data_IF_282851125066
#
_entry.id   IF_282851125066
#
_cell.length_a   1.000
_cell.length_b   1.000
_cell.length_c   1.000
_cell.angle_alpha   90.00
_cell.angle_beta   90.00
_cell.angle_gamma   90.00
#
_symmetry.space_group_name_H-M   'P 1'
#
loop_
_entity.id
_entity.type
_entity.pdbx_description
1 polymer ?
#
# COMPACT_ATOMS: atom_id res chain seq x y z
N UNK A 1 34.95 -60.14 -2.16
CA UNK A 1 33.75 -59.79 -2.47
C UNK A 1 33.71 -58.81 -2.04
N UNK A 2 34.54 -57.99 -2.99
CA UNK A 2 34.98 -57.38 -4.31
C UNK A 2 33.97 -56.49 -4.62
N UNK A 3 35.21 -55.47 -5.09
CA UNK A 3 34.76 -53.95 -5.78
C UNK A 3 34.21 -54.13 -6.80
N UNK A 4 33.10 -53.26 -7.14
CA UNK A 4 32.81 -52.94 -8.91
C UNK A 4 32.18 -51.32 -8.18
N UNK A 5 33.36 -50.25 -8.98
CA UNK A 5 32.90 -49.26 -9.81
C UNK A 5 33.28 -50.11 -11.27
N UNK A 6 33.01 -49.85 -12.79
CA UNK A 6 33.11 -48.64 -12.92
C UNK A 6 32.00 -47.87 -13.72
N UNK A 7 32.17 -46.76 -14.47
CA UNK A 7 30.98 -46.39 -15.36
C UNK A 7 31.56 -44.98 -15.68
N UNK A 8 32.94 -44.45 -16.18
CA UNK A 8 33.35 -43.49 -16.74
C UNK A 8 32.95 -43.27 -18.45
N UNK A 9 31.84 -42.27 -18.86
CA UNK A 9 31.93 -42.22 -20.36
C UNK A 9 32.25 -40.45 -20.64
N UNK A 10 32.96 -40.32 -22.27
CA UNK A 10 33.54 -39.54 -23.03
C UNK A 10 32.94 -38.59 -23.77
N UNK A 11 33.02 -37.31 -23.45
CA UNK A 11 33.47 -36.35 -24.60
C UNK A 11 32.28 -36.16 -25.94
N UNK A 12 32.25 -34.90 -25.87
CA UNK A 12 31.84 -34.41 -27.32
C UNK A 12 32.52 -32.41 -27.19
N UNK A 13 33.09 -32.46 -28.45
CA UNK A 13 34.12 -31.19 -28.41
C UNK A 13 32.77 -30.26 -29.18
N UNK A 14 33.08 -28.74 -29.27
CA UNK A 14 32.44 -27.78 -30.03
C UNK A 14 31.93 -27.42 -31.10
N UNK A 15 30.85 -27.22 -31.07
CA UNK A 15 30.42 -26.83 -32.90
C UNK A 15 30.77 -25.17 -33.07
N UNK A 16 30.97 -24.74 -34.14
CA UNK A 16 31.34 -23.92 -34.69
C UNK A 16 30.04 -22.57 -34.92
N UNK A 17 30.38 -21.31 -34.90
CA UNK A 17 30.31 -20.36 -36.03
C UNK A 17 29.04 -20.55 -36.88
N UNK A 18 28.44 -19.02 -36.68
CA UNK A 18 27.87 -18.40 -37.81
C UNK A 18 27.31 -17.15 -37.27
N UNK A 19 28.28 -16.32 -37.65
CA UNK A 19 28.27 -14.52 -38.13
C UNK A 19 27.05 -14.82 -39.21
N UNK A 20 26.17 -13.55 -39.21
CA UNK A 20 25.07 -13.24 -40.20
C UNK A 20 25.36 -11.17 -39.70
N UNK A 21 26.13 -11.19 -40.84
CA UNK A 21 26.43 -9.77 -41.15
C UNK A 21 24.90 -9.16 -42.28
N UNK A 22 24.18 -8.19 -41.46
CA UNK A 22 23.34 -7.57 -42.09
C UNK A 22 23.47 -6.37 -42.02
N UNK A 23 23.40 -6.23 -43.81
CA UNK A 23 23.93 -4.57 -43.72
C UNK A 23 22.66 -3.08 -43.75
N UNK A 24 22.89 -2.26 -43.63
CA UNK A 24 22.08 -0.87 -43.57
C UNK A 24 22.02 -0.44 -44.46
N UNK A 25 20.61 0.09 -44.93
CA UNK A 25 20.57 1.53 -45.71
C UNK A 25 20.56 2.25 -45.57
N UNK A 26 21.16 3.21 -46.04
CA UNK A 26 20.80 4.35 -46.55
C UNK A 26 19.80 5.59 -46.65
N UNK A 27 19.89 6.78 -45.88
CA UNK A 27 19.23 8.06 -46.09
C UNK A 27 19.25 8.59 -47.31
N UNK A 28 18.17 9.04 -47.93
CA UNK A 28 17.78 10.26 -48.82
C UNK A 28 17.69 11.83 -48.26
N UNK A 29 18.61 12.88 -48.66
CA UNK A 29 18.95 13.89 -48.71
C UNK A 29 17.39 14.81 -48.75
N UNK A 30 17.77 15.85 -48.03
CA UNK A 30 16.84 17.31 -48.88
C UNK A 30 16.25 17.40 -49.63
N UNK A 31 15.22 17.92 -50.18
CA UNK A 31 14.86 18.83 -51.27
C UNK A 31 14.10 20.07 -50.63
N UNK A 32 15.11 21.31 -51.13
CA UNK A 32 14.53 22.66 -50.60
C UNK A 32 13.00 22.44 -52.25
N UNK A 33 11.58 23.13 -51.43
CA UNK A 33 11.14 23.81 -52.18
C UNK A 33 10.34 25.24 -51.66
N UNK A 34 10.88 26.64 -52.50
CA UNK A 34 10.72 27.49 -52.73
C UNK A 34 9.06 27.25 -53.23
N UNK A 35 7.99 28.36 -52.42
CA UNK A 35 6.88 28.50 -53.29
C UNK A 35 6.70 29.99 -52.53
N UNK A 36 6.23 30.90 -53.38
CA UNK A 36 5.85 32.09 -53.43
C UNK A 36 4.86 32.78 -52.13
N UNK A 37 5.09 33.85 -51.81
CA UNK A 37 4.23 34.62 -50.63
C UNK A 37 3.06 35.49 -52.02
N UNK A 38 1.84 35.30 -51.70
CA UNK A 38 0.49 35.97 -52.37
C UNK A 38 0.08 36.54 -51.22
N UNK A 39 -0.65 37.90 -51.41
CA UNK A 39 -1.35 38.70 -50.35
C UNK A 39 -2.92 37.85 -50.81
N UNK A 40 -3.66 37.79 -48.85
CA UNK A 40 -4.70 37.64 -49.04
C UNK A 40 -5.01 38.30 -47.68
N UNK A 41 -5.20 39.85 -47.80
CA UNK A 41 -6.10 40.53 -46.78
C UNK A 41 -7.69 40.19 -46.99
N UNK A 42 -8.13 39.88 -46.23
CA UNK A 42 -9.94 39.04 -46.20
C UNK A 42 -10.48 38.89 -44.81
N UNK A 43 -10.36 39.55 -43.23
CA UNK A 43 -11.22 39.11 -42.53
C UNK A 43 -12.63 38.60 -42.56
N UNK A 44 -12.87 37.36 -42.61
CA UNK A 44 -13.90 36.58 -42.34
C UNK A 44 -15.32 37.48 -41.38
N UNK A 45 -16.37 37.45 -41.61
CA UNK A 45 -17.17 37.57 -40.22
C UNK A 45 -17.12 36.56 -39.42
N UNK A 46 -16.65 35.58 -39.90
CA UNK A 46 -16.17 34.08 -38.74
C UNK A 46 -15.27 34.64 -37.72
N UNK A 47 -14.05 35.63 -38.25
CA UNK A 47 -13.30 35.90 -36.86
C UNK A 47 -13.44 36.73 -36.37
N UNK A 48 -14.40 37.63 -36.25
CA UNK A 48 -15.09 38.56 -35.79
C UNK A 48 -15.74 37.91 -34.78
N UNK A 49 -16.66 37.01 -34.90
CA UNK A 49 -17.47 36.22 -33.72
C UNK A 49 -16.61 35.87 -33.08
N UNK A 50 -15.40 34.72 -33.45
CA UNK A 50 -14.48 34.69 -32.73
C UNK A 50 -13.52 34.82 -32.04
N UNK A 51 -13.58 36.00 -32.12
CA UNK A 51 -13.43 37.19 -31.28
C UNK A 51 -14.10 37.64 -30.14
N UNK A 52 -15.55 37.49 -30.50
CA UNK A 52 -16.23 37.65 -29.46
C UNK A 52 -16.12 36.69 -28.32
N UNK A 53 -16.49 35.43 -28.55
CA UNK A 53 -16.48 34.62 -28.00
C UNK A 53 -15.08 34.30 -26.80
N UNK A 54 -14.20 34.59 -27.44
CA UNK A 54 -12.39 35.06 -26.90
C UNK A 54 -12.52 35.99 -26.05
N UNK A 55 -13.45 37.21 -26.02
CA UNK A 55 -13.98 38.00 -25.18
C UNK A 55 -14.26 37.54 -24.06
N UNK A 56 -15.89 37.06 -24.57
CA UNK A 56 -16.41 36.20 -23.51
C UNK A 56 -15.99 35.67 -22.69
N UNK A 57 -15.27 34.49 -22.90
CA UNK A 57 -14.66 33.47 -22.20
C UNK A 57 -13.66 34.34 -21.58
N UNK A 58 -12.52 34.93 -22.15
CA UNK A 58 -11.91 35.67 -20.86
C UNK A 58 -12.66 36.61 -20.06
N UNK A 59 -13.89 37.25 -19.88
CA UNK A 59 -14.58 38.04 -18.76
C UNK A 59 -15.69 36.86 -17.99
N UNK A 60 -15.90 35.83 -18.45
CA UNK A 60 -15.95 34.78 -17.63
C UNK A 60 -14.83 34.17 -16.71
N UNK A 61 -13.65 33.88 -17.01
CA UNK A 61 -12.45 33.67 -16.25
C UNK A 61 -12.18 34.41 -15.47
N UNK A 62 -12.52 36.04 -15.55
CA UNK A 62 -12.11 37.53 -14.83
C UNK A 62 -13.45 37.29 -13.89
N UNK A 63 -14.92 36.47 -13.94
CA UNK A 63 -15.74 36.94 -12.91
C UNK A 63 -15.76 35.89 -11.92
N UNK A 64 -15.30 34.06 -12.70
CA UNK A 64 -14.68 33.26 -11.60
C UNK A 64 -12.99 33.19 -10.52
N UNK A 65 -12.65 34.38 -11.00
CA UNK A 65 -11.30 34.40 -10.50
C UNK A 65 -11.89 35.62 -9.10
N UNK A 66 -12.88 36.54 -9.73
CA UNK A 66 -13.23 37.32 -8.30
C UNK A 66 -14.23 37.28 -7.05
N UNK A 67 -15.11 36.20 -7.83
CA UNK A 67 -15.94 35.82 -6.69
C UNK A 67 -15.53 34.44 -5.96
N UNK A 68 -14.02 34.05 -6.00
CA UNK A 68 -12.60 33.15 -4.93
C UNK A 68 -12.18 34.08 -4.06
N UNK A 69 -12.23 35.43 -3.78
CA UNK A 69 -11.69 36.58 -2.86
C UNK A 69 -12.72 36.78 -1.80
N UNK A 70 -13.83 36.00 -1.15
CA UNK A 70 -14.32 35.78 0.16
C UNK A 70 -13.97 34.88 0.93
N UNK A 71 -13.76 36.02 2.60
CA UNK A 71 -12.71 34.68 3.40
C UNK A 71 -13.56 33.58 3.55
N UNK A 72 -13.82 32.31 3.54
CA UNK A 72 -14.34 31.04 3.60
C UNK A 72 -13.82 30.86 5.29
N UNK A 73 -14.48 31.27 6.04
CA UNK A 73 -14.48 30.34 7.16
C UNK A 73 -13.39 29.25 7.35
N UNK A 74 -12.20 29.10 7.81
CA UNK A 74 -11.24 27.56 8.06
C UNK A 74 -11.63 26.71 9.02
N UNK A 75 -12.60 26.22 8.23
CA UNK A 75 -12.85 24.31 8.53
C UNK A 75 -11.17 23.88 8.37
N UNK A 76 -11.32 22.98 9.75
CA UNK A 76 -9.68 22.46 9.57
C UNK A 76 -10.37 21.46 8.94
N UNK A 77 -9.90 21.25 7.85
CA UNK A 77 -10.07 19.44 7.34
C UNK A 77 -9.06 18.60 8.46
N UNK A 78 -9.55 17.35 8.96
CA UNK A 78 -9.11 16.45 9.60
C UNK A 78 -7.23 16.31 8.53
N UNK A 79 -6.62 16.57 9.05
CA UNK A 79 -4.82 16.57 8.78
C UNK A 79 -5.09 14.64 8.63
N UNK A 80 -5.11 14.28 7.44
CA UNK A 80 -5.00 12.66 7.84
C UNK A 80 -3.54 12.74 8.18
N UNK A 81 -3.19 11.21 9.20
CA UNK A 81 -2.33 11.11 9.59
C UNK A 81 -1.53 10.77 8.80
N UNK A 82 -0.79 10.77 7.89
CA UNK A 82 0.14 10.43 6.82
C UNK A 82 1.61 9.56 7.86
N UNK A 83 1.14 8.24 7.83
CA UNK A 83 2.40 7.26 8.45
C UNK A 83 3.84 7.63 8.17
N UNK A 84 4.34 7.99 9.35
CA UNK A 84 6.02 8.25 8.70
C UNK A 84 6.50 6.91 8.35
N UNK A 85 7.70 7.35 7.50
CA UNK A 85 8.81 6.04 7.37
C UNK A 85 9.10 4.91 8.40
N UNK A 86 9.66 5.62 9.23
CA UNK A 86 9.56 5.02 10.76
C UNK A 86 8.96 4.14 11.31
N UNK A 87 7.49 4.75 11.13
CA UNK A 87 6.67 3.85 11.43
C UNK A 87 6.23 2.88 10.86
N UNK A 88 6.46 2.76 9.06
CA UNK A 88 6.58 1.62 8.51
C UNK A 88 7.46 0.56 8.75
N UNK A 89 8.78 1.01 9.34
CA UNK A 89 9.96 0.41 9.31
C UNK A 89 9.78 -0.58 10.06
N UNK A 90 9.54 0.19 11.59
CA UNK A 90 9.49 -0.19 12.57
C UNK A 90 7.86 -1.39 12.80
N UNK A 91 6.80 -0.68 12.14
CA UNK A 91 5.65 -2.23 12.00
C UNK A 91 6.53 -3.44 10.84
N UNK A 92 7.07 -2.96 9.88
CA UNK A 92 7.93 -4.47 9.37
C UNK A 92 8.91 -5.08 10.21
N UNK A 93 10.01 -4.61 10.54
CA UNK A 93 10.95 -5.27 11.77
C UNK A 93 9.81 -6.13 12.29
N UNK A 94 8.30 -5.79 13.38
CA UNK A 94 8.27 -6.37 14.60
C UNK A 94 7.47 -7.57 13.38
N UNK A 95 6.68 -7.14 12.36
CA UNK A 95 6.14 -8.41 11.28
C UNK A 95 6.77 -9.32 11.03
N UNK A 96 8.14 -9.07 10.97
CA UNK A 96 8.99 -10.36 10.00
C UNK A 96 9.51 -10.69 11.98
N UNK A 97 8.88 -10.78 12.95
CA UNK A 97 9.21 -11.20 14.39
C UNK A 97 10.19 -10.65 15.33
N UNK A 98 10.55 -9.42 14.94
CA UNK A 98 11.92 -8.16 15.38
C UNK A 98 11.33 -7.92 16.63
N UNK A 99 10.03 -8.40 17.31
CA UNK A 99 9.16 -7.55 18.24
C UNK A 99 10.01 -8.81 19.59
N UNK A 100 9.95 -9.75 19.18
CA UNK A 100 10.34 -11.02 19.99
C UNK A 100 11.77 -11.07 21.05
N UNK A 101 12.65 -10.98 20.19
CA UNK A 101 14.05 -11.19 20.05
C UNK A 101 14.84 -9.83 20.50
N UNK A 102 14.15 -8.87 19.67
CA UNK A 102 15.10 -7.74 19.31
C UNK A 102 15.84 -7.29 18.15
N UNK A 103 16.19 -8.59 17.12
CA UNK A 103 16.68 -9.01 16.17
C UNK A 103 16.37 -9.71 14.87
N UNK A 104 16.42 -9.56 13.79
CA UNK A 104 16.37 -10.22 12.57
C UNK A 104 17.43 -11.08 11.92
N UNK A 105 17.20 -12.51 12.48
CA UNK A 105 17.76 -13.37 11.72
C UNK A 105 17.84 -13.88 10.32
N UNK A 106 18.62 -14.62 9.92
CA UNK A 106 18.77 -15.38 8.36
C UNK A 106 17.55 -15.62 8.26
N UNK A 107 16.56 -16.21 8.82
CA UNK A 107 15.30 -16.60 8.09
C UNK A 107 14.02 -15.47 8.10
N UNK A 108 14.01 -14.98 9.26
CA UNK A 108 13.50 -13.30 9.53
C UNK A 108 13.89 -12.50 8.20
N UNK A 109 14.98 -12.37 7.87
CA UNK A 109 15.41 -11.84 6.55
C UNK A 109 14.71 -12.84 5.25
N UNK A 110 15.57 -13.64 4.79
CA UNK A 110 14.52 -14.90 3.97
C UNK A 110 12.93 -14.03 3.23
N UNK A 111 12.53 -13.96 4.81
CA UNK A 111 11.16 -13.92 4.12
C UNK A 111 10.59 -12.39 3.26
N UNK A 112 11.79 -11.56 3.87
CA UNK A 112 11.62 -10.23 3.14
C UNK A 112 12.27 -10.31 2.00
N UNK A 113 13.41 -10.81 1.83
CA UNK A 113 13.63 -11.18 0.37
C UNK A 113 12.92 -11.44 -0.51
N UNK A 114 11.91 -12.73 0.03
CA UNK A 114 11.21 -13.12 -0.92
C UNK A 114 9.75 -12.27 -1.21
N UNK A 115 9.32 -11.57 -0.45
CA UNK A 115 8.61 -10.33 -0.85
C UNK A 115 9.09 -9.14 -2.23
N UNK A 116 10.73 -9.44 -2.08
CA UNK A 116 11.55 -8.18 -2.89
C UNK A 116 11.95 -8.76 -4.03
N UNK A 117 10.91 -10.39 -4.47
CA UNK A 117 11.42 -11.06 -5.34
C UNK A 117 12.54 -11.82 -5.48
N UNK A 118 13.37 -12.27 -4.36
CA UNK A 118 14.11 -13.34 -4.17
C UNK A 118 13.97 -14.89 -4.36
N UNK A 119 14.08 -15.37 -5.16
CA UNK A 119 13.81 -16.96 -6.08
C UNK A 119 14.91 -18.20 -5.79
N UNK A 120 15.68 -17.58 -5.17
CA UNK A 120 16.93 -18.40 -4.90
C UNK A 120 16.78 -19.60 -3.45
N UNK A 121 17.49 -20.81 -3.45
CA UNK A 121 17.32 -21.94 -2.46
C UNK A 121 17.74 -21.52 -1.17
N UNK A 122 17.25 -22.05 0.00
CA UNK A 122 18.32 -22.03 1.14
C UNK A 122 19.96 -21.64 1.05
N UNK A 123 20.49 -22.57 0.01
CA UNK A 123 22.24 -22.20 0.03
C UNK A 123 22.27 -20.84 -0.32
N UNK A 124 21.63 -20.76 -1.42
CA UNK A 124 21.84 -18.73 -1.90
C UNK A 124 21.53 -18.34 -1.29
N UNK A 125 20.29 -18.29 -0.69
CA UNK A 125 19.98 -17.17 0.44
C UNK A 125 20.88 -17.65 1.39
N UNK A 126 21.88 -18.03 2.30
CA UNK A 126 22.90 -18.27 3.34
C UNK A 126 23.92 -17.67 2.89
N UNK A 127 24.03 -17.53 1.63
CA UNK A 127 25.69 -16.53 1.12
C UNK A 127 25.08 -15.20 0.95
N UNK A 128 24.30 -14.96 0.40
CA UNK A 128 23.36 -13.90 0.67
C UNK A 128 23.34 -13.07 2.11
N UNK A 129 22.85 -13.89 3.16
CA UNK A 129 22.73 -13.54 4.21
C UNK A 129 23.78 -12.81 5.13
N UNK A 130 25.04 -14.26 4.94
CA UNK A 130 26.51 -13.93 5.01
C UNK A 130 26.84 -12.45 4.52
N UNK A 131 26.53 -12.43 3.25
CA UNK A 131 27.25 -10.95 2.62
C UNK A 131 26.26 -9.70 3.16
N UNK A 132 25.68 -9.57 3.36
CA UNK A 132 24.72 -8.96 4.14
C UNK A 132 25.33 -8.18 5.47
N UNK A 133 25.39 -9.61 6.32
CA UNK A 133 26.35 -9.43 7.75
C UNK A 133 27.59 -8.72 7.30
N UNK A 134 28.74 -9.29 6.51
CA UNK A 134 29.62 -8.93 6.21
C UNK A 134 29.50 -6.78 5.87
N UNK A 135 28.78 -6.09 4.65
CA UNK A 135 28.72 -5.53 4.54
C UNK A 135 28.01 -4.64 5.61
N UNK A 136 26.83 -4.46 6.00
CA UNK A 136 26.59 -3.58 7.20
C UNK A 136 27.03 -3.85 8.45
N UNK A 137 28.22 -5.06 8.48
CA UNK A 137 28.99 -4.96 10.26
C UNK A 137 27.88 -6.11 11.02
N UNK A 138 26.84 -6.95 10.91
CA UNK A 138 25.99 -7.68 11.60
C UNK A 138 26.56 -8.89 12.49
N UNK A 139 26.21 -9.29 13.17
CA UNK A 139 26.52 -10.45 13.69
C UNK A 139 25.66 -11.53 13.21
N UNK A 140 26.08 -12.65 12.51
CA UNK A 140 25.56 -13.54 11.67
C UNK A 140 24.69 -14.24 12.60
N UNK A 141 25.43 -14.66 13.81
CA UNK A 141 24.12 -15.34 14.89
C UNK A 141 23.15 -14.85 15.62
N UNK A 142 23.23 -13.34 15.25
CA UNK A 142 21.83 -12.51 16.32
C UNK A 142 21.45 -11.72 14.91
N UNK A 143 22.01 -11.75 13.80
CA UNK A 143 21.06 -10.80 12.86
C UNK A 143 21.36 -9.26 12.97
N UNK A 144 20.11 -8.98 12.38
CA UNK A 144 19.98 -6.71 12.45
C UNK A 144 19.35 -6.43 13.63
N UNK A 145 19.89 -5.58 14.35
CA UNK A 145 18.59 -4.88 15.03
C UNK A 145 17.74 -3.90 14.11
N UNK A 146 16.94 -2.91 15.08
CA UNK A 146 15.58 -2.33 14.35
C UNK A 146 16.90 -1.29 13.13
N UNK A 147 17.54 -0.44 14.27
CA UNK A 147 18.25 0.74 13.32
C UNK A 147 19.24 0.47 12.35
N UNK A 148 19.49 -1.28 12.38
CA UNK A 148 20.60 -1.65 11.28
C UNK A 148 19.52 -2.18 9.98
N UNK A 149 18.66 -2.58 10.44
CA UNK A 149 17.81 -2.73 9.55
C UNK A 149 16.94 -1.63 8.76
N UNK A 150 16.41 -0.68 9.34
CA UNK A 150 16.25 0.53 8.55
C UNK A 150 17.56 1.18 7.81
N UNK A 151 18.55 0.55 8.10
CA UNK A 151 19.85 1.18 7.24
C UNK A 151 19.73 0.28 6.02
N UNK A 152 19.42 -0.43 6.19
CA UNK A 152 19.38 -1.48 4.97
C UNK A 152 18.65 -1.14 3.72
N UNK A 153 17.21 -0.51 4.50
CA UNK A 153 16.29 -0.75 3.50
C UNK A 153 16.10 1.37 3.18
N UNK A 154 17.28 1.39 3.66
CA UNK A 154 17.22 3.14 3.21
C UNK A 154 18.29 3.42 2.58
N UNK A 155 19.25 2.41 2.67
CA UNK A 155 20.58 2.31 1.17
C UNK A 155 20.17 2.18 0.09
N UNK A 156 20.12 3.42 -1.13
CA UNK A 156 19.89 3.40 -2.46
C UNK A 156 21.06 2.33 -3.39
N UNK A 157 22.33 2.28 -2.55
CA UNK A 157 22.91 1.36 -3.35
C UNK A 157 22.62 -0.34 -3.05
N UNK A 158 21.87 -0.75 -2.19
CA UNK A 158 21.16 -1.47 -1.38
C UNK A 158 19.92 -2.46 -2.41
N UNK A 159 20.03 -4.13 -3.33
CA UNK A 159 19.01 -4.48 -3.63
C UNK A 159 17.83 -4.38 -2.73
N UNK A 160 18.18 -4.15 -1.73
CA UNK A 160 16.77 -3.89 -0.40
C UNK A 160 15.91 -2.34 -0.31
N UNK A 161 16.93 -1.95 -0.82
CA UNK A 161 16.09 -0.54 -0.98
C UNK A 161 14.84 -0.41 -1.13
N UNK A 162 14.21 0.58 -0.40
CA UNK A 162 12.44 0.05 -0.55
C UNK A 162 12.38 1.74 -0.27
N UNK A 163 10.81 2.56 -0.90
CA UNK A 163 10.29 3.48 -0.56
C UNK A 163 9.24 3.08 -0.23
N UNK A 164 8.78 4.27 0.80
CA UNK A 164 7.20 4.34 1.99
C UNK A 164 6.15 2.89 1.17
N UNK A 165 5.79 3.32 -0.17
CA UNK A 165 4.86 2.53 -1.10
C UNK A 165 5.24 0.90 -0.83
N UNK A 166 6.49 0.75 -1.50
CA UNK A 166 6.79 -1.08 -0.84
C UNK A 166 6.95 -1.40 0.44
N UNK A 167 7.15 -0.61 1.55
CA UNK A 167 7.01 -0.90 2.36
C UNK A 167 5.83 -0.93 3.21
N UNK A 168 4.85 -0.50 2.49
CA UNK A 168 3.85 -0.73 3.10
C UNK A 168 2.85 -1.62 2.47
N UNK A 169 3.35 -2.28 1.17
CA UNK A 169 2.56 -3.14 0.49
C UNK A 169 3.63 -4.45 0.96
N UNK A 170 4.86 -4.88 1.18
CA UNK A 170 5.24 -5.83 2.10
C UNK A 170 4.49 -5.66 3.33
N UNK A 171 4.38 -4.95 4.32
CA UNK A 171 3.11 -4.87 5.28
C UNK A 171 1.76 -5.54 5.09
N UNK A 172 1.48 -5.19 3.93
CA UNK A 172 -0.10 -5.78 3.49
C UNK A 172 0.25 -7.20 3.36
N UNK A 173 1.25 -7.67 2.84
CA UNK A 173 1.85 -9.33 2.48
C UNK A 173 2.24 -10.06 3.83
N UNK A 174 2.21 -9.91 4.59
CA UNK A 174 3.16 -10.54 6.04
C UNK A 174 1.89 -11.01 7.07
N UNK A 175 1.94 -11.89 6.74
CA UNK A 175 0.78 -12.98 8.00
C UNK A 175 1.04 -13.09 9.31
N UNK A 176 2.14 -12.45 9.55
CA UNK A 176 2.34 -12.63 11.14
C UNK A 176 2.38 -11.40 11.56
N UNK A 177 2.00 -10.43 10.85
CA UNK A 177 1.35 -9.32 11.34
C UNK A 177 -0.25 -9.02 11.94
N UNK A 178 -0.89 -9.75 11.61
CA UNK A 178 -2.10 -9.99 11.27
C UNK A 178 -2.59 -11.07 12.33
N UNK A 179 -3.03 -11.46 14.03
CA UNK A 179 -4.04 -11.93 14.67
C UNK A 179 -5.07 -10.86 14.31
N UNK A 180 -5.45 -10.45 12.81
CA UNK A 180 -6.49 -9.15 12.85
C UNK A 180 -6.16 -9.18 11.33
N UNK A 181 -6.14 -10.09 10.65
CA UNK A 181 -6.79 -10.04 9.18
C UNK A 181 -8.25 -10.23 9.25
N UNK A 182 -8.61 -8.79 8.44
CA UNK A 182 -10.13 -8.81 8.31
C UNK A 182 -10.23 -9.64 7.28
N UNK A 183 -11.63 -10.38 7.59
CA UNK A 183 -11.56 -11.86 7.10
C UNK A 183 -11.79 -11.91 5.61
N UNK A 184 -11.35 -12.28 4.59
CA UNK A 184 -11.90 -12.34 3.17
C UNK A 184 -13.30 -11.74 2.82
N UNK A 185 -14.59 -12.55 3.56
CA UNK A 185 -15.44 -12.10 3.19
C UNK A 185 -15.70 -10.70 3.83
N UNK A 186 -15.02 -9.96 4.35
CA UNK A 186 -15.83 -8.57 5.08
C UNK A 186 -15.17 -7.91 3.99
N UNK A 187 -13.51 -8.18 3.48
CA UNK A 187 -12.90 -6.98 2.49
C UNK A 187 -13.97 -7.13 1.19
N UNK A 188 -14.00 -8.37 0.58
CA UNK A 188 -15.35 -8.97 -0.34
C UNK A 188 -16.16 -7.78 -0.09
N UNK A 189 -17.45 -8.18 0.92
CA UNK A 189 -18.28 -7.32 1.04
C UNK A 189 -18.20 -6.10 0.64
N UNK A 190 -16.98 -5.44 1.83
CA UNK A 190 -16.72 -3.76 1.35
C UNK A 190 -16.38 -3.28 -0.12
N UNK A 191 -15.81 -3.83 -0.23
CA UNK A 191 -15.33 -3.70 -1.82
C UNK A 191 -16.89 -3.82 -2.74
N UNK A 192 -17.64 -4.79 -3.00
CA UNK A 192 -18.91 -5.01 -3.48
C UNK A 192 -20.33 -4.04 -2.76
N UNK A 193 -19.98 -3.74 -1.93
CA UNK A 193 -20.68 -2.63 -1.32
C UNK A 193 -20.73 -1.20 -2.14
N UNK A 194 -19.42 -1.14 -2.39
CA UNK A 194 -18.91 -0.20 -3.27
C UNK A 194 -18.81 0.12 -4.47
N UNK A 195 -18.75 -1.02 -5.09
CA UNK A 195 -19.39 -1.24 -6.74
C UNK A 195 -20.61 -1.60 -7.18
N UNK A 196 -21.56 -1.85 -6.07
CA UNK A 196 -22.71 -1.70 -5.76
C UNK A 196 -23.36 -0.57 -5.68
N UNK A 197 -23.90 0.69 -6.77
CA UNK A 197 -23.69 2.04 -6.85
C UNK A 197 -25.33 2.69 -6.55
N UNK A 198 -26.45 1.38 -6.95
CA UNK A 198 -27.79 1.82 -7.19
C UNK A 198 -28.36 0.67 -5.59
N UNK A 199 -26.96 -0.10 -5.07
CA UNK A 199 -27.76 -0.52 -3.31
C UNK A 199 -28.36 -1.83 -3.85
N UNK A 200 -28.55 -2.40 -5.25
CA UNK A 200 -29.64 -3.40 -5.39
C UNK A 200 -28.82 -4.64 -5.26
N UNK A 201 -28.06 -4.67 -4.34
CA UNK A 201 -27.44 -5.61 -3.74
C UNK A 201 -26.68 -7.36 -5.15
N UNK A 202 -26.68 -6.53 -6.47
CA UNK A 202 -26.48 -7.08 -7.89
C UNK A 202 -25.64 -6.55 -8.53
N UNK A 203 -24.58 -6.73 -8.70
CA UNK A 203 -23.69 -5.87 -9.41
C UNK A 203 -23.88 -6.25 -11.26
N UNK A 204 -24.48 -5.31 -11.92
CA UNK A 204 -24.74 -5.48 -13.32
C UNK A 204 -23.24 -5.26 -14.34
N UNK A 205 -23.70 -5.55 -15.44
CA UNK A 205 -22.01 -4.94 -16.45
C UNK A 205 -21.62 -3.53 -16.12
N UNK A 206 -22.33 -2.67 -16.00
CA UNK A 206 -21.84 -1.00 -15.87
C UNK A 206 -21.25 -0.92 -14.60
N UNK A 207 -21.67 -2.05 -13.61
CA UNK A 207 -21.33 -1.51 -12.29
C UNK A 207 -19.40 -2.61 -12.33
N UNK A 208 -19.68 -3.75 -12.53
CA UNK A 208 -18.45 -4.41 -12.79
C UNK A 208 -17.58 -4.09 -13.72
N UNK A 209 -18.47 -3.21 -14.93
CA UNK A 209 -16.96 -2.45 -15.55
C UNK A 209 -16.02 -1.27 -15.07
N UNK A 210 -17.06 -0.87 -14.04
CA UNK A 210 -15.75 0.48 -13.00
C UNK A 210 -15.02 -0.32 -12.16
N UNK A 211 -15.24 -1.71 -11.81
CA UNK A 211 -14.14 -2.53 -11.05
C UNK A 211 -12.63 -3.24 -11.89
N UNK A 212 -13.53 -3.78 -13.13
CA UNK A 212 -12.88 -4.14 -14.17
C UNK A 212 -11.52 -2.98 -14.30
N UNK A 213 -12.04 -1.58 -14.98
CA UNK A 213 -11.03 -0.46 -14.94
C UNK A 213 -10.03 -0.34 -13.89
N UNK A 214 -10.33 -0.55 -13.03
CA UNK A 214 -9.28 -0.34 -11.60
C UNK A 214 -8.24 -1.48 -11.56
N UNK A 215 -9.17 -2.98 -11.66
CA UNK A 215 -8.05 -3.24 -12.31
C UNK A 215 -7.13 -3.53 -13.58
N UNK A 216 -7.41 -2.43 -14.17
CA UNK A 216 -6.51 -2.06 -15.51
C UNK A 216 -6.87 -2.57 -16.70
N UNK A 217 -8.15 -3.00 -16.58
CA UNK A 217 -8.98 -3.45 -17.83
C UNK A 217 -9.34 -1.81 -18.77
N UNK A 218 -8.70 -1.55 -20.03
CA UNK A 218 -8.26 -0.54 -20.89
C UNK A 218 -9.11 -0.52 -22.11
N UNK A 219 -9.93 -1.69 -22.02
CA UNK A 219 -10.54 -2.33 -23.56
C UNK A 219 -12.19 -1.15 -23.77
N UNK A 220 -12.48 -0.93 -24.57
CA UNK A 220 -13.77 -0.15 -24.78
C UNK A 220 -15.07 -1.22 -24.63
N UNK A 221 -16.28 -0.13 -24.88
CA UNK A 221 -17.63 -0.82 -24.36
C UNK A 221 -18.29 -2.05 -25.22
N UNK A 222 -17.69 -2.21 -26.43
CA UNK A 222 -18.00 -3.61 -27.10
C UNK A 222 -16.98 -4.83 -26.43
N UNK A 223 -15.51 -4.76 -26.30
CA UNK A 223 -14.63 -5.60 -25.58
C UNK A 223 -15.18 -5.77 -24.38
N UNK A 224 -15.72 -4.93 -23.46
CA UNK A 224 -16.56 -5.45 -21.75
C UNK A 224 -17.78 -6.29 -22.16
N UNK A 225 -18.31 -5.93 -23.08
CA UNK A 225 -19.79 -6.55 -23.24
C UNK A 225 -19.75 -7.96 -23.71
N UNK A 226 -18.69 -8.16 -24.47
CA UNK A 226 -17.88 -9.84 -24.61
C UNK A 226 -17.12 -10.18 -23.14
N UNK A 227 -16.63 -9.59 -22.20
CA UNK A 227 -16.16 -10.06 -21.30
C UNK A 227 -17.25 -10.09 -20.36
N UNK A 228 -18.28 -9.34 -19.90
CA UNK A 228 -19.31 -9.79 -19.25
C UNK A 228 -20.49 -10.66 -19.49
N UNK A 229 -20.52 -10.63 -21.10
CA UNK A 229 -21.26 -12.01 -21.32
C UNK A 229 -19.97 -13.49 -20.92
N UNK A 230 -19.09 -13.67 -21.76
CA UNK A 230 -18.25 -14.46 -21.14
C UNK A 230 -18.63 -14.97 -19.27
N UNK A 231 -18.71 -13.85 -18.64
CA UNK A 231 -18.21 -14.38 -16.93
C UNK A 231 -19.87 -14.48 -16.63
N UNK A 232 -20.76 -13.97 -17.43
CA UNK A 232 -22.35 -14.47 -16.91
C UNK A 232 -22.42 -16.08 -17.69
N UNK A 233 -21.94 -16.27 -18.72
CA UNK A 233 -22.13 -17.76 -18.84
C UNK A 233 -20.84 -18.68 -18.09
N UNK A 234 -19.99 -18.05 -17.66
CA UNK A 234 -18.72 -19.35 -16.76
C UNK A 234 -19.37 -19.33 -15.78
N UNK A 235 -19.61 -18.33 -14.87
CA UNK A 235 -19.99 -18.49 -13.59
C UNK A 235 -21.43 -18.82 -13.31
N UNK A 236 -22.23 -19.06 -14.11
CA UNK A 236 -23.73 -19.22 -14.25
C UNK A 236 -24.55 -17.73 -13.36
N UNK A 237 -24.25 -16.52 -13.63
CA UNK A 237 -24.99 -15.69 -13.34
C UNK A 237 -26.26 -14.97 -14.57
N UNK A 238 -27.11 -14.66 -12.98
CA UNK A 238 -28.46 -14.10 -13.88
C UNK A 238 -28.26 -13.09 -14.84
N UNK A 239 -29.20 -12.66 -15.77
CA UNK A 239 -29.14 -11.26 -16.59
C UNK A 239 -29.39 -9.85 -15.62
N UNK A 240 -29.47 -10.10 -14.16
CA UNK A 240 -29.52 -9.03 -13.29
C UNK A 240 -27.87 -8.71 -13.02
N UNK A 241 -27.01 -9.47 -13.18
CA UNK A 241 -25.74 -9.72 -12.40
C UNK A 241 -25.37 -10.28 -11.43
N UNK A 242 -24.13 -10.39 -10.85
CA UNK A 242 -24.30 -10.93 -9.86
C UNK A 242 -24.13 -10.29 -8.43
N UNK A 243 -24.56 -11.34 -7.50
CA UNK A 243 -24.86 -11.33 -6.27
C UNK A 243 -23.34 -11.77 -5.09
N UNK A 244 -23.70 -11.34 -4.33
CA UNK A 244 -21.87 -10.86 -2.88
C UNK A 244 -21.76 -12.55 -3.44
N UNK A 245 -22.22 -13.64 -2.96
CA UNK A 245 -20.99 -14.49 -3.05
C UNK A 245 -20.80 -15.30 -4.72
N UNK A 246 -21.41 -15.01 -5.45
CA UNK A 246 -20.86 -14.96 -6.97
C UNK A 246 -19.90 -14.17 -7.21
N UNK A 247 -19.79 -13.16 -6.71
CA UNK A 247 -18.66 -11.86 -6.73
C UNK A 247 -17.68 -12.52 -5.93
N UNK A 248 -17.51 -13.07 -4.39
CA UNK A 248 -16.54 -14.14 -3.96
C UNK A 248 -15.53 -14.66 -4.73
N UNK A 249 -16.98 -15.46 -5.70
CA UNK A 249 -16.41 -16.81 -6.37
C UNK A 249 -15.43 -16.10 -7.43
N UNK A 250 -15.89 -15.14 -8.18
CA UNK A 250 -15.07 -14.57 -9.38
C UNK A 250 -13.66 -13.73 -8.68
N UNK A 251 -13.52 -13.55 -7.30
CA UNK A 251 -12.48 -12.58 -6.60
C UNK A 251 -11.42 -13.66 -6.52
N UNK A 252 -11.83 -15.29 -6.45
CA UNK A 252 -10.95 -16.44 -5.91
C UNK A 252 -11.14 -17.35 -7.23
N UNK A 253 -11.64 -17.03 -8.54
CA UNK A 253 -10.64 -17.83 -9.24
C UNK A 253 -9.36 -17.48 -9.70
N UNK A 254 -8.44 -18.30 -9.99
CA UNK A 254 -6.95 -17.68 -9.54
C UNK A 254 -6.93 -17.77 -11.62
N UNK A 255 -7.35 -18.79 -12.29
CA UNK A 255 -7.65 -18.66 -13.70
C UNK A 255 -8.81 -17.68 -14.30
N UNK A 256 -9.23 -16.62 -13.43
CA UNK A 256 -10.07 -15.69 -13.83
C UNK A 256 -9.74 -14.35 -14.16
N UNK A 257 -10.12 -13.85 -14.96
CA UNK A 257 -9.53 -12.31 -15.27
C UNK A 257 -9.51 -11.36 -14.09
N UNK A 258 -10.73 -11.76 -13.31
CA UNK A 258 -10.92 -10.58 -11.98
C UNK A 258 -10.13 -11.28 -10.68
N UNK A 259 -9.44 -12.21 -10.39
CA UNK A 259 -8.44 -12.68 -9.57
C UNK A 259 -7.93 -11.53 -8.61
N UNK A 260 -8.28 -11.74 -7.53
CA UNK A 260 -7.59 -10.76 -6.47
C UNK A 260 -7.52 -11.33 -5.13
N UNK A 261 -5.92 -11.72 -4.41
CA UNK A 261 -5.99 -12.13 -3.31
C UNK A 261 -6.34 -10.70 -2.06
N UNK A 262 -6.17 -11.40 -0.62
CA UNK A 262 -6.66 -10.45 0.40
C UNK A 262 -5.76 -9.03 -0.12
N UNK A 263 -4.37 -9.36 0.02
CA UNK A 263 -3.68 -8.07 0.36
C UNK A 263 -3.72 -6.94 -1.14
N UNK A 264 -4.35 -7.57 -2.52
CA UNK A 264 -4.83 -6.96 -3.71
C UNK A 264 -5.72 -6.16 -3.11
N UNK A 265 -6.73 -6.32 -2.12
CA UNK A 265 -8.20 -6.12 -2.29
C UNK A 265 -7.90 -5.15 -1.00
N UNK A 266 -6.80 -5.69 0.28
CA UNK A 266 -6.65 -4.66 0.90
C UNK A 266 -6.00 -2.95 0.48
N UNK A 267 -4.94 -3.03 -0.52
CA UNK A 267 -4.45 -2.16 -0.94
C UNK A 267 -5.22 -1.19 -1.55
N UNK A 268 -6.61 -1.71 -2.32
CA UNK A 268 -7.11 -1.10 -3.26
C UNK A 268 -8.68 -0.64 -2.36
N UNK A 269 -9.10 -0.99 -1.48
CA UNK A 269 -9.43 -0.49 -0.78
C UNK A 269 -9.13 0.77 -0.07
N UNK A 270 -7.84 0.72 0.94
CA UNK A 270 -7.20 1.84 0.90
C UNK A 270 -7.07 2.77 0.04
N UNK A 271 -6.79 2.67 -1.17
CA UNK A 271 -6.52 3.49 -2.17
C UNK A 271 -7.86 4.48 -2.35
N UNK A 272 -8.72 3.49 -2.65
CA UNK A 272 -10.65 3.60 -2.76
C UNK A 272 -10.83 4.75 -1.64
N UNK A 273 -10.27 4.29 -0.45
CA UNK A 273 -10.74 5.75 0.40
C UNK A 273 -10.02 7.09 0.90
N UNK A 274 -8.42 6.36 0.23
CA UNK A 274 -7.86 7.94 -0.61
C UNK A 274 -8.50 9.19 -0.92
N UNK A 275 -9.11 8.45 -2.16
CA UNK A 275 -9.72 9.09 -3.34
C UNK A 275 -10.71 9.78 -3.10
N UNK A 276 -11.85 8.56 -2.65
CA UNK A 276 -13.03 8.97 -2.26
C UNK A 276 -13.77 9.64 -1.02
N UNK A 277 -12.49 9.59 -0.44
CA UNK A 277 -12.62 10.55 1.14
C UNK A 277 -13.86 9.78 2.42
N UNK A 278 -14.26 8.66 1.82
CA UNK A 278 -15.08 7.74 2.66
C UNK A 278 -14.75 6.29 3.27
N UNK A 279 -15.09 6.37 4.48
CA UNK A 279 -13.93 5.46 5.75
C UNK A 279 -14.43 4.24 5.29
N UNK A 280 -14.14 3.49 4.21
CA UNK A 280 -14.63 2.46 3.91
C UNK A 280 -13.86 0.87 4.82
N UNK A 281 -12.29 1.35 4.78
CA UNK A 281 -11.52 0.75 5.33
C UNK A 281 -10.97 0.89 6.94
N UNK A 282 -11.16 1.86 7.07
CA UNK A 282 -10.90 2.33 8.54
C UNK A 282 -12.26 1.34 9.12
N UNK A 283 -13.54 2.06 9.10
CA UNK A 283 -14.53 1.34 9.27
C UNK A 283 -14.92 -0.23 9.92
N UNK A 284 -13.50 -0.88 8.89
CA UNK A 284 -13.51 -2.07 8.80
C UNK A 284 -12.32 -2.62 9.72
N UNK A 285 -11.12 -2.21 10.04
CA UNK A 285 -10.03 -2.15 10.83
C UNK A 285 -10.75 -1.89 12.08
N UNK A 286 -11.71 -0.84 12.50
CA UNK A 286 -12.21 -0.12 13.76
C UNK A 286 -12.38 -1.47 14.97
N UNK A 287 -13.00 -2.29 14.41
CA UNK A 287 -13.44 -3.67 15.28
C UNK A 287 -12.35 -4.37 15.49
N UNK A 288 -11.18 -4.79 14.61
CA UNK A 288 -9.86 -5.15 14.49
C UNK A 288 -9.16 -4.60 15.63
N UNK A 289 -8.86 -3.39 15.19
CA UNK A 289 -8.12 -2.92 15.90
C UNK A 289 -8.39 -2.84 17.93
N UNK A 290 -9.75 -2.15 17.98
CA UNK A 290 -10.13 -2.95 19.05
C UNK A 290 -10.02 -4.14 19.56
N UNK A 291 -10.32 -5.04 19.14
CA UNK A 291 -9.99 -6.29 19.33
C UNK A 291 -8.63 -6.64 19.46
N UNK A 292 -7.87 -6.13 18.90
CA UNK A 292 -6.69 -6.32 19.14
C UNK A 292 -6.14 -5.70 20.55
N UNK A 293 -6.47 -4.15 20.35
CA UNK A 293 -6.33 -3.80 21.81
C UNK A 293 -6.51 -4.13 23.13
N UNK A 294 -8.02 -5.11 23.38
CA UNK A 294 -8.18 -5.85 24.19
C UNK A 294 -7.70 -7.24 24.27
N UNK A 295 -7.28 -7.93 23.15
CA UNK A 295 -6.13 -8.86 23.89
C UNK A 295 -4.41 -8.39 24.28
N UNK A 296 -4.46 -7.05 23.44
CA UNK A 296 -3.12 -7.08 24.30
C UNK A 296 -3.25 -6.48 25.71
N UNK A 297 -4.39 -5.88 26.12
CA UNK A 297 -4.65 -5.54 26.96
C UNK A 297 -4.82 -6.60 27.85
N UNK A 298 -5.85 -7.91 27.63
CA UNK A 298 -5.91 -9.15 27.96
C UNK A 298 -4.54 -10.32 28.44
N UNK A 299 -3.68 -9.92 27.65
CA UNK A 299 -2.09 -10.82 27.61
C UNK A 299 -1.26 -10.31 28.28
N UNK A 300 -1.30 -8.63 28.38
CA UNK A 300 -0.63 -7.70 29.28
C UNK A 300 -0.69 -7.87 30.75
N UNK A 301 -2.51 -8.23 30.96
CA UNK A 301 -2.86 -7.85 32.30
C UNK A 301 -2.45 -9.15 33.18
N UNK A 302 -2.57 -10.87 31.99
CA UNK A 302 -1.85 -11.80 32.18
C UNK A 302 -1.02 -11.82 33.12
N UNK A 303 0.44 -11.56 32.06
CA UNK A 303 1.61 -11.19 32.41
C UNK A 303 2.13 -10.76 33.72
N UNK A 304 1.60 -9.51 33.71
CA UNK A 304 1.02 -8.77 34.98
C UNK A 304 0.90 -9.76 35.94
N UNK A 305 -0.62 -10.34 36.26
CA UNK A 305 -0.72 -11.29 37.27
C UNK A 305 0.30 -12.54 37.16
N UNK A 306 0.75 -13.20 36.53
CA UNK A 306 1.74 -14.20 36.34
C UNK A 306 2.92 -13.74 37.23
N UNK A 307 4.04 -12.39 36.92
CA UNK A 307 4.92 -11.06 37.82
C UNK A 307 4.48 -11.20 39.21
N UNK A 308 3.20 -10.65 39.19
CA UNK A 308 2.33 -10.64 40.85
C UNK A 308 2.62 -11.76 41.50
N UNK A 309 2.36 -13.03 41.08
CA UNK A 309 1.82 -14.50 41.55
C UNK A 309 3.81 -14.90 41.93
N UNK A 310 5.09 -14.68 41.03
CA UNK A 310 6.09 -15.04 41.22
C UNK A 310 6.93 -14.69 42.01
N UNK A 311 6.86 -13.49 42.77
CA UNK A 311 7.93 -13.07 43.54
C UNK A 311 7.83 -11.90 44.38
N UNK A 312 8.08 -12.37 45.48
CA UNK A 312 7.87 -11.32 46.78
C UNK A 312 8.21 -10.23 47.01
N UNK A 313 9.58 -9.92 46.64
CA UNK A 313 10.59 -8.65 46.54
C UNK A 313 10.09 -7.70 45.60
N UNK A 314 9.75 -8.45 44.22
CA UNK A 314 8.87 -7.16 43.07
C UNK A 314 7.97 -6.54 43.56
N UNK A 315 7.07 -7.52 44.21
CA UNK A 315 5.55 -6.57 44.82
C UNK A 315 5.69 -5.55 45.13
N UNK A 316 6.70 -5.23 46.33
CA UNK A 316 6.87 -3.61 46.95
C UNK A 316 7.43 -2.90 46.09
N UNK A 317 8.59 -3.08 44.82
CA UNK A 317 8.78 -2.14 43.79
C UNK A 317 7.56 -1.82 42.78
N UNK A 318 7.04 -2.15 42.61
CA UNK A 318 6.19 -2.62 41.84
C UNK A 318 4.47 -1.76 42.27
N UNK A 319 4.81 -1.89 43.31
CA UNK A 319 3.82 -1.28 44.10
C UNK A 319 3.77 0.17 44.36
N UNK A 320 5.05 0.24 44.73
CA UNK A 320 5.79 1.74 44.35
C UNK A 320 5.71 2.59 43.36
N UNK A 321 6.26 1.77 42.34
CA UNK A 321 6.17 2.25 40.66
C UNK A 321 4.81 2.63 40.29
N UNK A 322 3.61 1.99 40.57
CA UNK A 322 2.45 2.24 40.41
C UNK A 322 1.74 3.59 41.40
N UNK A 323 2.49 3.34 42.54
CA UNK A 323 2.01 4.60 43.24
C UNK A 323 2.81 6.00 42.29
N UNK A 324 3.91 5.86 42.40
CA UNK A 324 4.73 6.93 41.75
C UNK A 324 3.92 7.56 40.50
N UNK A 325 3.17 6.62 39.53
CA UNK A 325 2.41 6.69 38.53
C UNK A 325 1.05 7.68 38.89
N UNK A 326 0.44 6.92 39.70
CA UNK A 326 -0.71 7.77 40.14
C UNK A 326 -0.53 9.05 40.65
N UNK A 327 0.72 9.18 41.44
CA UNK A 327 0.82 10.56 41.67
C UNK A 327 1.30 11.36 40.63
N UNK A 328 2.06 10.75 39.26
CA UNK A 328 2.47 12.07 38.14
C UNK A 328 1.03 12.22 37.56
N UNK A 329 0.05 11.37 37.18
CA UNK A 329 -1.15 11.38 36.61
C UNK A 329 -1.63 12.61 37.04
N UNK A 330 -1.72 12.44 38.60
CA UNK A 330 -2.35 13.63 39.48
C UNK A 330 -1.98 14.86 39.04
N UNK A 331 -0.63 15.23 39.24
CA UNK A 331 -0.09 16.06 38.98
C UNK A 331 -0.07 16.41 37.96
N UNK A 332 -0.23 16.10 36.59
CA UNK A 332 -0.28 16.36 35.04
C UNK A 332 -2.15 16.65 34.98
N UNK A 333 -2.86 16.08 36.05
CA UNK A 333 -4.69 16.24 35.61
C UNK A 333 -4.86 18.58 36.72
N UNK A 334 -3.65 18.07 37.74
CA UNK A 334 -3.50 19.48 38.58
C UNK A 334 -3.09 20.51 37.47
N UNK A 335 -2.37 20.56 36.91
CA UNK A 335 -1.09 21.63 35.74
C UNK A 335 -2.47 21.91 34.77
N UNK A 336 -2.91 20.92 34.20
CA UNK A 336 -3.77 21.30 32.77
C UNK A 336 -5.29 21.99 33.76
N UNK A 337 -5.39 21.57 34.98
CA UNK A 337 -6.27 22.73 35.38
C UNK A 337 -6.10 23.82 36.07
N UNK A 338 -5.02 23.91 36.42
CA UNK A 338 -4.01 25.24 36.59
C UNK A 338 -4.14 26.02 34.85
N UNK A 339 -3.32 25.46 34.13
CA UNK A 339 -3.69 25.69 32.92
C UNK A 339 -4.81 26.13 32.41
N UNK A 340 -6.07 25.81 32.24
CA UNK A 340 -7.57 26.23 32.24
C UNK A 340 -7.94 27.71 32.47
N UNK A 341 -7.38 27.67 34.29
CA UNK A 341 -7.84 28.58 35.31
C UNK A 341 -6.83 29.91 34.57
N UNK A 342 -5.65 29.58 34.44
CA UNK A 342 -4.89 30.91 33.72
C UNK A 342 -5.29 31.33 32.63
N UNK A 343 -5.82 30.69 31.35
CA UNK A 343 -6.39 30.99 30.49
C UNK A 343 -7.68 31.92 30.71
N UNK A 344 -8.70 31.29 31.45
CA UNK A 344 -9.80 32.27 32.10
C UNK A 344 -9.26 33.38 32.92
N UNK A 345 -8.12 33.67 33.40
CA UNK A 345 -8.14 34.42 34.00
C UNK A 345 -7.26 35.86 32.77
N UNK A 346 -6.89 35.48 31.84
CA UNK A 346 -6.30 36.24 30.80
C UNK A 346 -7.36 37.24 30.14
N UNK A 347 -8.58 36.35 29.85
CA UNK A 347 -9.20 36.74 29.35
C UNK A 347 -10.54 37.55 29.83
N UNK A 348 -10.23 37.79 30.95
CA UNK A 348 -10.60 38.46 32.22
C UNK A 348 -9.97 39.96 32.47
N UNK A 349 -9.20 40.08 32.55
CA UNK A 349 -7.72 41.01 32.94
C UNK A 349 -7.80 42.31 31.32
N UNK A 350 -7.93 41.59 30.07
CA UNK A 350 -7.97 41.73 28.73
C UNK A 350 -9.34 42.84 27.99
N UNK A 351 -10.23 42.81 29.09
CA UNK A 351 -11.73 43.60 29.38
C UNK A 351 -11.30 44.37 29.92
#
# INVERSE_FOLDING_TARGET
MEEQKPGNSPVAAPEASKQLSVPAPAAPRRRSSLVPRELQQGGSAADVEAAKVRRAVAAAKKRVQKARAKPKARQEKPKKKVTSRSELLVSLFNALGGHETGYLGSEQLLRMAQLLGFEGDAQAWQEEYLALCRSYGWKEKRGANRRQFAELLDDDDSDAFSNDMELATMLCNFPASQPHQIPRNDLVKAFFDWVDLNHNRRLGGRELLRFAKHLGFDGDSAEWDKEYAYMVKRYGWSQKGCDLPQFTRLLADEAGLCYCDDAALQVELAELEMVTGQPFFSRLLDPVLAQADAALRTRSATLIQQLWRGRSKTKVLMHQLVRLLREKKDRQAREQQLGRLRKVQRTCVGL
#
